data_IF_566207633487
#
_entry.id   IF_566207633487
#
_cell.length_a   1.000
_cell.length_b   1.000
_cell.length_c   1.000
_cell.angle_alpha   90.00
_cell.angle_beta   90.00
_cell.angle_gamma   90.00
#
_symmetry.space_group_name_H-M   'P 1'
#
loop_
_entity.id
_entity.type
_entity.pdbx_description
1 polymer ?
2 non-polymer ?
#
# COMPACT_ATOMS: atom_id res chain seq x y z
N UNK A 15 -58.88 -4.73 7.72
CA UNK A 15 -57.71 -4.99 6.83
C UNK A 15 -56.46 -4.33 7.42
N UNK A 16 -56.39 -3.00 7.26
CA UNK A 16 -55.17 -2.21 7.29
C UNK A 16 -54.25 -2.79 6.24
N UNK A 17 -54.79 -3.08 5.04
CA UNK A 17 -54.05 -3.29 3.82
C UNK A 17 -53.23 -2.05 3.53
N UNK A 18 -53.57 -0.94 4.18
CA UNK A 18 -52.82 0.30 4.06
C UNK A 18 -51.57 0.20 4.93
N UNK A 19 -51.69 -0.46 6.08
CA UNK A 19 -50.56 -0.72 6.96
C UNK A 19 -49.62 -1.76 6.33
N UNK A 20 -50.17 -2.87 5.80
CA UNK A 20 -49.39 -3.93 5.14
C UNK A 20 -48.56 -3.38 3.98
N UNK A 21 -49.21 -2.65 3.07
CA UNK A 21 -48.51 -2.13 1.90
C UNK A 21 -47.40 -1.17 2.33
N UNK A 22 -47.68 -0.34 3.35
CA UNK A 22 -46.71 0.60 3.88
C UNK A 22 -45.50 -0.11 4.51
N UNK A 23 -45.70 -1.38 4.89
CA UNK A 23 -44.67 -2.26 5.43
C UNK A 23 -43.81 -2.83 4.30
N UNK A 24 -44.45 -3.36 3.23
CA UNK A 24 -43.82 -3.85 2.02
C UNK A 24 -42.81 -2.82 1.50
N UNK A 25 -43.18 -1.55 1.55
CA UNK A 25 -42.43 -0.48 0.93
C UNK A 25 -41.37 0.09 1.88
N UNK A 26 -41.63 0.07 3.19
CA UNK A 26 -40.58 0.41 4.14
C UNK A 26 -39.48 -0.66 4.08
N UNK A 27 -39.87 -1.93 3.90
CA UNK A 27 -38.96 -3.06 3.69
C UNK A 27 -38.06 -2.91 2.46
N UNK A 28 -38.67 -2.59 1.31
CA UNK A 28 -37.96 -2.45 0.05
C UNK A 28 -36.96 -1.30 0.11
N UNK A 29 -37.38 -0.19 0.73
CA UNK A 29 -36.54 0.99 0.90
C UNK A 29 -35.36 0.66 1.80
N UNK A 30 -35.61 -0.14 2.85
CA UNK A 30 -34.57 -0.53 3.81
C UNK A 30 -33.59 -1.52 3.18
N UNK A 31 -34.10 -2.45 2.35
CA UNK A 31 -33.22 -3.29 1.54
C UNK A 31 -32.36 -2.44 0.59
N UNK A 32 -33.02 -1.61 -0.23
CA UNK A 32 -32.38 -0.68 -1.14
C UNK A 32 -31.34 0.20 -0.44
N UNK A 33 -31.69 0.88 0.66
CA UNK A 33 -30.70 1.69 1.35
C UNK A 33 -29.49 0.81 1.69
N UNK A 34 -29.73 -0.42 2.15
CA UNK A 34 -28.66 -1.31 2.61
C UNK A 34 -27.80 -1.77 1.42
N UNK A 35 -28.45 -2.06 0.28
CA UNK A 35 -27.68 -2.33 -0.92
C UNK A 35 -26.75 -1.15 -1.22
N UNK A 36 -27.27 0.08 -1.22
CA UNK A 36 -26.47 1.23 -1.60
C UNK A 36 -25.28 1.42 -0.64
N UNK A 37 -25.53 1.44 0.66
CA UNK A 37 -24.46 1.52 1.63
C UNK A 37 -23.40 0.45 1.38
N UNK A 38 -23.83 -0.80 1.13
CA UNK A 38 -22.89 -1.91 0.98
C UNK A 38 -22.06 -1.74 -0.31
N UNK A 39 -22.72 -1.45 -1.43
CA UNK A 39 -22.04 -1.22 -2.71
C UNK A 39 -21.08 -0.02 -2.62
N UNK A 40 -21.49 1.02 -1.91
CA UNK A 40 -20.67 2.18 -1.62
C UNK A 40 -19.40 1.83 -0.84
N UNK A 41 -19.49 0.92 0.14
CA UNK A 41 -18.33 0.43 0.88
C UNK A 41 -17.43 -0.36 -0.06
N UNK A 42 -18.03 -1.11 -0.99
CA UNK A 42 -17.30 -1.83 -2.04
C UNK A 42 -16.38 -0.87 -2.78
N UNK A 43 -16.96 0.26 -3.21
CA UNK A 43 -16.28 1.33 -3.92
C UNK A 43 -15.10 1.90 -3.14
N UNK A 44 -15.35 2.42 -1.93
CA UNK A 44 -14.25 2.92 -1.10
C UNK A 44 -13.06 1.95 -1.10
N UNK A 45 -13.34 0.65 -1.20
CA UNK A 45 -12.35 -0.37 -0.96
C UNK A 45 -11.52 -0.54 -2.23
N UNK A 46 -12.21 -0.59 -3.37
CA UNK A 46 -11.62 -0.68 -4.70
C UNK A 46 -10.80 0.55 -5.06
N UNK A 47 -11.34 1.74 -4.81
CA UNK A 47 -10.63 3.00 -4.88
C UNK A 47 -9.41 3.07 -3.95
N UNK A 48 -9.47 2.52 -2.73
CA UNK A 48 -8.24 2.51 -1.96
C UNK A 48 -7.19 1.69 -2.71
N UNK A 49 -7.56 0.46 -3.10
CA UNK A 49 -6.62 -0.48 -3.66
C UNK A 49 -6.09 0.03 -4.98
N UNK A 50 -6.88 0.83 -5.70
CA UNK A 50 -6.49 1.39 -6.98
C UNK A 50 -5.48 2.54 -6.81
N UNK A 51 -5.79 3.53 -5.97
CA UNK A 51 -4.85 4.57 -5.58
C UNK A 51 -3.55 3.93 -5.08
N UNK A 52 -3.64 2.94 -4.21
CA UNK A 52 -2.44 2.34 -3.63
C UNK A 52 -1.59 1.63 -4.68
N UNK A 53 -2.24 1.02 -5.69
CA UNK A 53 -1.52 0.30 -6.74
C UNK A 53 -0.82 1.34 -7.62
N UNK A 54 -1.56 2.42 -7.95
CA UNK A 54 -1.06 3.46 -8.83
C UNK A 54 0.16 4.13 -8.21
N UNK A 55 0.06 4.49 -6.94
CA UNK A 55 1.10 5.29 -6.31
C UNK A 55 2.30 4.42 -5.92
N UNK A 56 2.11 3.10 -5.89
CA UNK A 56 3.21 2.15 -5.72
C UNK A 56 3.93 1.92 -7.05
N UNK A 57 3.21 2.08 -8.17
CA UNK A 57 3.80 1.88 -9.48
C UNK A 57 4.51 3.16 -9.93
N UNK A 58 4.10 4.33 -9.41
CA UNK A 58 4.82 5.58 -9.58
C UNK A 58 6.14 5.57 -8.79
N UNK A 59 6.13 5.17 -7.52
CA UNK A 59 7.34 4.95 -6.72
C UNK A 59 8.30 4.06 -7.48
N UNK A 60 7.83 2.87 -7.86
CA UNK A 60 8.71 1.87 -8.41
C UNK A 60 9.39 2.44 -9.67
N UNK A 61 8.63 3.23 -10.46
CA UNK A 61 9.17 3.67 -11.73
C UNK A 61 10.17 4.81 -11.52
N UNK A 62 9.81 5.77 -10.67
CA UNK A 62 10.64 6.88 -10.22
C UNK A 62 11.97 6.42 -9.60
N UNK A 63 11.88 5.53 -8.60
CA UNK A 63 13.00 4.92 -7.91
C UNK A 63 13.94 4.21 -8.89
N UNK A 64 13.41 3.31 -9.73
CA UNK A 64 14.29 2.56 -10.63
C UNK A 64 15.02 3.53 -11.56
N UNK A 65 14.34 4.62 -11.94
CA UNK A 65 14.87 5.54 -12.93
C UNK A 65 15.98 6.35 -12.29
N UNK A 66 15.81 6.68 -11.00
CA UNK A 66 16.83 7.35 -10.20
C UNK A 66 18.04 6.47 -9.86
N UNK A 67 17.87 5.15 -9.75
CA UNK A 67 18.97 4.22 -9.60
C UNK A 67 19.70 4.04 -10.92
N UNK A 68 18.92 3.98 -12.01
CA UNK A 68 19.48 3.91 -13.35
C UNK A 68 20.49 5.06 -13.49
N UNK A 69 20.07 6.25 -13.02
CA UNK A 69 20.82 7.49 -13.08
C UNK A 69 22.12 7.31 -12.32
N UNK A 70 21.97 7.05 -11.02
CA UNK A 70 23.04 6.86 -10.06
C UNK A 70 24.09 5.87 -10.59
N UNK A 71 23.64 4.77 -11.21
CA UNK A 71 24.56 3.78 -11.73
C UNK A 71 25.22 4.25 -13.01
N UNK A 72 24.51 5.03 -13.85
CA UNK A 72 25.17 5.42 -15.09
C UNK A 72 26.16 6.56 -14.85
N UNK A 73 25.84 7.46 -13.90
CA UNK A 73 26.81 8.45 -13.47
C UNK A 73 28.04 7.73 -12.92
N UNK A 74 27.86 6.85 -11.91
CA UNK A 74 28.90 5.97 -11.38
C UNK A 74 29.69 5.26 -12.48
N UNK A 75 28.99 4.61 -13.42
CA UNK A 75 29.63 3.96 -14.56
C UNK A 75 30.49 4.91 -15.40
N UNK A 76 30.05 6.16 -15.59
CA UNK A 76 30.80 7.10 -16.40
C UNK A 76 31.99 7.68 -15.62
N UNK A 77 31.84 7.86 -14.30
CA UNK A 77 33.00 8.24 -13.53
C UNK A 77 34.10 7.18 -13.66
N UNK A 78 33.71 5.91 -13.70
CA UNK A 78 34.67 4.84 -13.87
C UNK A 78 35.27 4.87 -15.27
N UNK A 79 34.43 4.91 -16.31
CA UNK A 79 34.92 4.99 -17.68
C UNK A 79 36.09 5.98 -17.75
N UNK A 80 35.90 7.17 -17.19
CA UNK A 80 36.93 8.21 -17.23
C UNK A 80 38.17 7.75 -16.47
N UNK A 81 37.96 7.25 -15.24
CA UNK A 81 39.02 6.86 -14.32
C UNK A 81 39.96 5.88 -15.02
N UNK A 82 39.36 4.85 -15.63
CA UNK A 82 40.05 3.81 -16.39
C UNK A 82 40.79 4.38 -17.60
N UNK A 83 40.26 5.43 -18.23
CA UNK A 83 40.95 6.02 -19.36
C UNK A 83 42.25 6.70 -18.93
N UNK A 84 42.24 7.46 -17.82
CA UNK A 84 43.49 8.01 -17.30
C UNK A 84 44.49 6.87 -17.04
N UNK A 85 43.97 5.69 -16.69
CA UNK A 85 44.81 4.52 -16.42
C UNK A 85 45.28 3.92 -17.76
N UNK A 86 44.37 3.72 -18.74
CA UNK A 86 44.72 3.12 -20.03
C UNK A 86 45.90 3.87 -20.69
N UNK A 87 45.87 5.20 -20.63
CA UNK A 87 46.82 6.05 -21.30
C UNK A 87 48.13 6.14 -20.51
N UNK A 88 48.02 6.03 -19.19
CA UNK A 88 49.18 6.14 -18.33
C UNK A 88 49.95 4.83 -18.31
N UNK A 89 49.46 3.87 -19.09
CA UNK A 89 50.09 2.57 -19.17
C UNK A 89 50.80 2.44 -20.52
N UNK A 90 50.20 3.07 -21.54
CA UNK A 90 50.90 3.46 -22.75
C UNK A 90 52.20 4.18 -22.35
N UNK A 91 52.09 5.23 -21.52
CA UNK A 91 53.23 6.05 -21.15
C UNK A 91 54.16 5.33 -20.16
N UNK A 92 53.62 4.68 -19.11
CA UNK A 92 54.40 4.07 -18.03
C UNK A 92 55.77 3.61 -18.55
N UNK B 15 56.46 -1.25 -9.28
CA UNK B 15 56.04 -1.45 -10.69
C UNK B 15 54.79 -0.62 -10.93
N UNK B 16 54.90 0.38 -11.83
CA UNK B 16 53.76 1.21 -12.15
C UNK B 16 52.73 0.41 -12.93
N UNK B 17 53.18 -0.52 -13.77
CA UNK B 17 52.24 -1.42 -14.40
C UNK B 17 51.45 -2.19 -13.32
N UNK B 18 51.97 -2.24 -12.08
CA UNK B 18 51.25 -2.94 -11.02
C UNK B 18 50.41 -1.97 -10.19
N UNK B 19 50.98 -0.84 -9.71
CA UNK B 19 50.24 0.25 -9.09
C UNK B 19 48.97 0.59 -9.89
N UNK B 20 49.11 0.70 -11.22
CA UNK B 20 47.98 1.12 -12.03
C UNK B 20 47.02 -0.05 -12.21
N UNK B 21 47.56 -1.27 -12.33
CA UNK B 21 46.69 -2.42 -12.44
C UNK B 21 45.87 -2.55 -11.14
N UNK B 22 46.57 -2.36 -10.01
CA UNK B 22 45.92 -2.35 -8.71
C UNK B 22 44.73 -1.39 -8.72
N UNK B 23 44.88 -0.25 -9.42
CA UNK B 23 43.92 0.83 -9.47
C UNK B 23 42.73 0.43 -10.34
N UNK B 24 43.02 -0.09 -11.55
CA UNK B 24 41.99 -0.60 -12.44
C UNK B 24 41.15 -1.62 -11.69
N UNK B 25 41.81 -2.63 -11.14
CA UNK B 25 41.06 -3.68 -10.48
C UNK B 25 40.19 -3.11 -9.36
N UNK B 26 40.74 -2.18 -8.53
CA UNK B 26 40.02 -1.66 -7.37
C UNK B 26 38.85 -0.77 -7.79
N UNK B 27 39.01 0.01 -8.88
CA UNK B 27 37.93 0.78 -9.49
C UNK B 27 36.84 -0.15 -10.03
N UNK B 28 37.23 -1.22 -10.75
CA UNK B 28 36.29 -2.23 -11.25
C UNK B 28 35.55 -2.90 -10.08
N UNK B 29 36.26 -3.30 -9.02
CA UNK B 29 35.58 -3.90 -7.88
C UNK B 29 34.68 -2.88 -7.16
N UNK B 30 35.08 -1.60 -7.13
CA UNK B 30 34.24 -0.60 -6.50
C UNK B 30 32.94 -0.39 -7.27
N UNK B 31 33.00 -0.38 -8.61
CA UNK B 31 31.80 -0.28 -9.43
C UNK B 31 30.88 -1.50 -9.33
N UNK B 32 31.45 -2.71 -9.53
CA UNK B 32 30.74 -3.96 -9.30
C UNK B 32 29.97 -3.93 -7.98
N UNK B 33 30.62 -3.52 -6.88
CA UNK B 33 29.93 -3.48 -5.59
C UNK B 33 28.73 -2.51 -5.67
N UNK B 34 28.92 -1.37 -6.34
CA UNK B 34 27.91 -0.33 -6.42
C UNK B 34 26.76 -0.85 -7.28
N UNK B 35 27.09 -1.56 -8.36
CA UNK B 35 26.04 -2.12 -9.23
C UNK B 35 25.18 -3.11 -8.47
N UNK B 36 25.79 -3.89 -7.58
CA UNK B 36 25.04 -4.93 -6.89
C UNK B 36 24.28 -4.36 -5.71
N UNK B 37 24.74 -3.23 -5.17
CA UNK B 37 24.01 -2.56 -4.11
C UNK B 37 22.81 -1.83 -4.72
N UNK B 38 22.95 -1.37 -5.97
CA UNK B 38 21.87 -0.65 -6.61
C UNK B 38 20.80 -1.66 -7.04
N UNK B 39 21.22 -2.73 -7.72
CA UNK B 39 20.30 -3.77 -8.18
C UNK B 39 19.58 -4.44 -7.01
N UNK B 40 20.19 -4.47 -5.82
CA UNK B 40 19.50 -4.95 -4.63
C UNK B 40 18.42 -3.98 -4.13
N UNK B 41 18.65 -2.67 -4.23
CA UNK B 41 17.60 -1.73 -3.85
C UNK B 41 16.49 -1.92 -4.90
N UNK B 42 16.87 -2.02 -6.18
CA UNK B 42 15.93 -2.33 -7.24
C UNK B 42 15.02 -3.49 -6.80
N UNK B 43 15.67 -4.61 -6.46
CA UNK B 43 15.02 -5.84 -6.06
C UNK B 43 14.20 -5.64 -4.80
N UNK B 44 14.83 -5.14 -3.75
CA UNK B 44 14.15 -4.97 -2.47
C UNK B 44 12.86 -4.15 -2.68
N UNK B 45 12.76 -3.46 -3.81
CA UNK B 45 11.71 -2.48 -3.98
C UNK B 45 10.60 -3.10 -4.82
N UNK B 46 11.01 -3.95 -5.79
CA UNK B 46 10.09 -4.62 -6.69
C UNK B 46 9.31 -5.69 -5.92
N UNK B 47 9.99 -6.24 -4.92
CA UNK B 47 9.45 -7.33 -4.12
C UNK B 47 8.55 -6.80 -3.02
N UNK B 48 8.90 -5.68 -2.40
CA UNK B 48 7.97 -5.14 -1.42
C UNK B 48 6.65 -4.84 -2.15
N UNK B 49 6.73 -4.26 -3.36
CA UNK B 49 5.56 -3.99 -4.20
C UNK B 49 4.73 -5.26 -4.47
N UNK B 50 5.36 -6.32 -5.02
CA UNK B 50 4.70 -7.60 -5.23
C UNK B 50 4.00 -8.08 -3.97
N UNK B 51 4.74 -8.13 -2.85
CA UNK B 51 4.22 -8.66 -1.60
C UNK B 51 3.20 -7.70 -0.96
N UNK B 52 2.97 -6.51 -1.54
CA UNK B 52 2.02 -5.55 -0.99
C UNK B 52 0.75 -5.59 -1.85
N UNK B 53 0.98 -5.52 -3.16
CA UNK B 53 -0.01 -5.73 -4.20
C UNK B 53 -0.76 -7.02 -3.90
N UNK B 54 -0.07 -8.14 -3.71
CA UNK B 54 -0.77 -9.38 -3.39
C UNK B 54 -1.68 -9.23 -2.17
N UNK B 55 -1.13 -8.98 -0.99
CA UNK B 55 -1.97 -8.89 0.20
C UNK B 55 -3.09 -7.84 0.04
N UNK B 56 -2.99 -7.02 -0.99
CA UNK B 56 -3.92 -5.90 -1.13
C UNK B 56 -5.11 -6.29 -1.98
N UNK B 57 -4.87 -7.00 -3.08
CA UNK B 57 -5.94 -7.44 -3.97
C UNK B 57 -6.52 -8.74 -3.39
N UNK B 58 -5.87 -9.27 -2.37
CA UNK B 58 -6.46 -10.30 -1.53
C UNK B 58 -7.36 -9.70 -0.44
N UNK B 59 -6.96 -8.58 0.18
CA UNK B 59 -7.88 -7.81 1.00
C UNK B 59 -9.21 -7.69 0.27
N UNK B 60 -9.13 -7.41 -1.04
CA UNK B 60 -10.23 -6.81 -1.78
C UNK B 60 -11.24 -7.89 -2.20
N UNK B 61 -10.72 -9.01 -2.74
CA UNK B 61 -11.50 -10.21 -3.02
C UNK B 61 -11.49 -11.10 -1.77
N UNK B 62 -11.71 -10.46 -0.62
CA UNK B 62 -12.11 -11.11 0.62
C UNK B 62 -13.27 -10.28 1.19
N UNK B 63 -13.04 -8.97 1.26
CA UNK B 63 -13.92 -7.97 1.83
C UNK B 63 -15.10 -7.80 0.87
N UNK B 64 -14.82 -7.81 -0.43
CA UNK B 64 -15.87 -7.78 -1.44
C UNK B 64 -16.75 -9.02 -1.34
N UNK B 65 -16.14 -10.14 -0.95
CA UNK B 65 -16.87 -11.37 -0.70
C UNK B 65 -17.81 -11.25 0.48
N UNK B 66 -17.30 -10.89 1.67
CA UNK B 66 -18.06 -10.78 2.91
C UNK B 66 -19.08 -9.65 2.84
N UNK B 67 -18.93 -8.71 1.88
CA UNK B 67 -19.92 -7.67 1.64
C UNK B 67 -21.10 -8.25 0.85
N UNK B 68 -20.79 -8.99 -0.24
CA UNK B 68 -21.78 -9.67 -1.08
C UNK B 68 -22.59 -10.64 -0.21
N UNK B 69 -21.98 -11.22 0.84
CA UNK B 69 -22.68 -12.12 1.73
C UNK B 69 -23.62 -11.40 2.69
N UNK B 70 -23.19 -10.25 3.20
CA UNK B 70 -24.04 -9.48 4.09
C UNK B 70 -25.33 -9.15 3.34
N UNK B 71 -25.18 -8.84 2.05
CA UNK B 71 -26.25 -8.42 1.17
C UNK B 71 -27.14 -9.60 0.78
N UNK B 72 -26.58 -10.79 0.65
CA UNK B 72 -27.40 -11.96 0.34
C UNK B 72 -28.31 -12.28 1.53
N UNK B 73 -27.76 -12.24 2.75
CA UNK B 73 -28.53 -12.48 3.97
C UNK B 73 -29.65 -11.46 4.07
N UNK B 74 -29.30 -10.16 4.00
CA UNK B 74 -30.25 -9.09 4.16
C UNK B 74 -31.36 -9.26 3.14
N UNK B 75 -30.95 -9.59 1.90
CA UNK B 75 -31.81 -9.88 0.76
C UNK B 75 -32.74 -11.08 0.99
N UNK B 76 -32.35 -11.98 1.92
CA UNK B 76 -33.18 -13.13 2.25
C UNK B 76 -34.14 -12.76 3.38
N UNK B 77 -33.66 -12.06 4.41
CA UNK B 77 -34.54 -11.60 5.47
C UNK B 77 -35.65 -10.72 4.88
N UNK B 78 -35.34 -10.03 3.77
CA UNK B 78 -36.26 -9.07 3.18
C UNK B 78 -37.21 -9.75 2.19
N UNK B 79 -36.91 -11.00 1.81
CA UNK B 79 -37.77 -11.75 0.89
C UNK B 79 -38.73 -12.63 1.71
N UNK B 80 -38.20 -13.22 2.80
CA UNK B 80 -38.97 -13.82 3.87
C UNK B 80 -40.10 -12.85 4.24
N UNK B 81 -39.75 -11.58 4.43
CA UNK B 81 -40.64 -10.62 5.07
C UNK B 81 -41.80 -10.28 4.14
N UNK B 82 -41.54 -10.33 2.82
CA UNK B 82 -42.49 -9.87 1.81
C UNK B 82 -43.46 -10.99 1.44
N UNK B 83 -42.99 -12.25 1.56
CA UNK B 83 -43.85 -13.39 1.28
C UNK B 83 -44.79 -13.64 2.46
N UNK B 84 -44.49 -13.00 3.59
CA UNK B 84 -45.35 -13.01 4.77
C UNK B 84 -46.49 -12.02 4.55
N UNK B 85 -46.10 -10.80 4.12
CA UNK B 85 -47.03 -9.75 3.77
C UNK B 85 -47.90 -10.22 2.60
N UNK B 86 -47.28 -10.85 1.60
CA UNK B 86 -48.00 -11.29 0.41
C UNK B 86 -49.19 -12.18 0.73
N UNK B 87 -49.04 -13.06 1.73
CA UNK B 87 -50.12 -13.96 2.14
C UNK B 87 -51.19 -13.23 2.94
N UNK B 88 -50.76 -12.46 3.95
CA UNK B 88 -51.69 -11.73 4.81
C UNK B 88 -52.41 -10.61 4.04
N UNK B 89 -52.00 -10.36 2.80
CA UNK B 89 -52.69 -9.40 1.96
C UNK B 89 -53.75 -10.12 1.15
N UNK B 90 -53.50 -11.40 0.87
CA UNK B 90 -54.51 -12.24 0.25
C UNK B 90 -55.64 -12.53 1.24
N UNK B 91 -55.29 -12.69 2.52
CA UNK B 91 -56.34 -12.79 3.52
C UNK B 91 -56.76 -11.37 3.96
N UNK B 92 -55.81 -10.41 3.94
CA UNK B 92 -55.94 -9.05 4.47
C UNK B 92 -57.11 -8.94 5.46
N UNK C 15 -51.70 -21.08 19.23
CA UNK C 15 -50.72 -20.33 18.40
C UNK C 15 -51.29 -18.99 17.93
N UNK C 16 -51.86 -18.22 18.88
CA UNK C 16 -52.28 -16.84 18.67
C UNK C 16 -51.06 -16.01 18.23
N UNK C 17 -50.04 -15.99 19.11
CA UNK C 17 -48.91 -15.07 19.14
C UNK C 17 -47.60 -15.79 18.77
N UNK C 18 -47.66 -17.05 18.32
CA UNK C 18 -46.52 -17.94 18.12
C UNK C 18 -45.70 -17.56 16.90
N UNK C 19 -46.33 -17.00 15.87
CA UNK C 19 -45.57 -16.56 14.72
C UNK C 19 -45.37 -15.05 14.79
N UNK C 20 -45.96 -14.39 15.81
CA UNK C 20 -45.61 -13.00 16.14
C UNK C 20 -44.31 -12.99 16.94
N UNK C 21 -43.87 -14.20 17.35
CA UNK C 21 -42.63 -14.48 18.08
C UNK C 21 -41.61 -15.22 17.21
N UNK C 22 -42.06 -16.24 16.47
CA UNK C 22 -41.18 -17.07 15.62
C UNK C 22 -40.51 -16.19 14.57
N UNK C 23 -41.14 -15.03 14.36
CA UNK C 23 -40.75 -13.95 13.46
C UNK C 23 -39.73 -13.07 14.16
N UNK C 24 -39.97 -12.66 15.41
CA UNK C 24 -39.00 -11.82 16.09
C UNK C 24 -37.68 -12.59 16.34
N UNK C 25 -37.75 -13.91 16.40
CA UNK C 25 -36.60 -14.80 16.56
C UNK C 25 -35.92 -15.16 15.22
N UNK C 26 -36.49 -14.71 14.10
CA UNK C 26 -35.78 -14.76 12.82
C UNK C 26 -35.11 -13.39 12.63
N UNK C 27 -35.70 -12.37 13.26
CA UNK C 27 -35.29 -10.98 13.19
C UNK C 27 -34.10 -10.73 14.11
N UNK C 28 -34.26 -11.10 15.38
CA UNK C 28 -33.22 -11.11 16.40
C UNK C 28 -31.99 -11.79 15.80
N UNK C 29 -32.21 -12.94 15.16
CA UNK C 29 -31.16 -13.76 14.58
C UNK C 29 -30.58 -13.17 13.28
N UNK C 30 -31.13 -12.07 12.77
CA UNK C 30 -30.60 -11.63 11.49
C UNK C 30 -29.97 -10.24 11.59
N UNK C 31 -30.42 -9.41 12.54
CA UNK C 31 -29.64 -8.22 12.88
C UNK C 31 -28.27 -8.70 13.38
N UNK C 32 -28.29 -9.76 14.20
CA UNK C 32 -27.09 -10.35 14.76
C UNK C 32 -26.15 -10.80 13.65
N UNK C 33 -26.65 -11.61 12.70
CA UNK C 33 -25.84 -12.00 11.55
C UNK C 33 -25.22 -10.74 10.93
N UNK C 34 -25.93 -9.62 11.01
CA UNK C 34 -25.57 -8.51 10.17
C UNK C 34 -24.48 -7.65 10.79
N UNK C 35 -24.41 -7.67 12.12
CA UNK C 35 -23.32 -7.02 12.80
C UNK C 35 -22.10 -7.94 12.79
N UNK C 36 -22.35 -9.24 12.88
CA UNK C 36 -21.30 -10.24 12.71
C UNK C 36 -20.70 -10.12 11.30
N UNK C 37 -21.44 -9.58 10.34
CA UNK C 37 -20.88 -9.48 9.00
C UNK C 37 -20.22 -8.11 8.86
N UNK C 38 -20.88 -7.09 9.42
CA UNK C 38 -20.43 -5.70 9.34
C UNK C 38 -19.18 -5.46 10.19
N UNK C 39 -19.14 -5.96 11.43
CA UNK C 39 -17.95 -5.77 12.25
C UNK C 39 -16.79 -6.61 11.72
N UNK C 40 -17.12 -7.78 11.14
CA UNK C 40 -16.11 -8.59 10.47
C UNK C 40 -15.60 -7.95 9.17
N UNK C 41 -16.38 -7.05 8.57
CA UNK C 41 -15.92 -6.43 7.33
C UNK C 41 -14.95 -5.30 7.70
N UNK C 42 -15.28 -4.52 8.73
CA UNK C 42 -14.41 -3.48 9.24
C UNK C 42 -13.09 -4.04 9.76
N UNK C 43 -13.14 -5.27 10.25
CA UNK C 43 -12.01 -6.00 10.79
C UNK C 43 -11.03 -6.31 9.65
N UNK C 44 -11.56 -6.76 8.50
CA UNK C 44 -10.68 -7.21 7.43
C UNK C 44 -9.86 -6.03 6.89
N UNK C 45 -10.54 -4.89 6.74
CA UNK C 45 -9.99 -3.60 6.38
C UNK C 45 -8.88 -3.19 7.35
N UNK C 46 -9.17 -3.14 8.67
CA UNK C 46 -8.17 -2.93 9.71
C UNK C 46 -6.92 -3.81 9.53
N UNK C 47 -7.09 -5.14 9.60
CA UNK C 47 -5.99 -6.10 9.50
C UNK C 47 -5.18 -5.89 8.24
N UNK C 48 -5.84 -5.59 7.11
CA UNK C 48 -5.16 -5.38 5.84
C UNK C 48 -4.34 -4.07 5.85
N UNK C 49 -4.81 -3.05 6.56
CA UNK C 49 -4.08 -1.80 6.73
C UNK C 49 -2.80 -2.03 7.55
N UNK C 50 -2.92 -2.66 8.74
CA UNK C 50 -1.79 -3.09 9.54
C UNK C 50 -0.79 -3.88 8.68
N UNK C 51 -1.24 -4.96 8.01
CA UNK C 51 -0.33 -5.84 7.30
C UNK C 51 0.43 -5.06 6.22
N UNK C 52 -0.27 -4.14 5.55
CA UNK C 52 0.34 -3.34 4.51
C UNK C 52 1.37 -2.34 5.09
N UNK C 53 1.04 -1.61 6.18
CA UNK C 53 2.04 -0.79 6.84
C UNK C 53 3.23 -1.62 7.30
N UNK C 54 2.97 -2.73 8.00
CA UNK C 54 4.01 -3.60 8.54
C UNK C 54 5.00 -3.95 7.44
N UNK C 55 4.56 -3.87 6.19
CA UNK C 55 5.47 -4.30 5.14
C UNK C 55 6.05 -3.13 4.35
N UNK C 56 5.38 -1.98 4.31
CA UNK C 56 5.99 -0.72 3.85
C UNK C 56 7.20 -0.39 4.71
N UNK C 57 7.03 -0.59 6.02
CA UNK C 57 8.04 -0.17 6.98
C UNK C 57 9.25 -1.11 6.88
N UNK C 58 8.99 -2.41 6.77
CA UNK C 58 10.03 -3.38 6.49
C UNK C 58 10.84 -2.96 5.27
N UNK C 59 10.19 -2.58 4.15
CA UNK C 59 10.85 -2.10 2.95
C UNK C 59 11.64 -0.84 3.27
N UNK C 60 10.99 0.11 3.95
CA UNK C 60 11.59 1.43 4.09
C UNK C 60 12.91 1.25 4.81
N UNK C 61 12.92 0.35 5.80
CA UNK C 61 14.10 0.15 6.62
C UNK C 61 15.19 -0.58 5.82
N UNK C 62 14.85 -1.74 5.30
CA UNK C 62 15.72 -2.55 4.45
C UNK C 62 16.18 -1.75 3.22
N UNK C 63 15.46 -0.71 2.82
CA UNK C 63 15.87 0.00 1.62
C UNK C 63 16.75 1.19 2.02
N UNK C 64 16.28 1.98 2.98
CA UNK C 64 17.10 3.04 3.57
C UNK C 64 18.46 2.53 4.03
N UNK C 65 18.51 1.26 4.43
CA UNK C 65 19.72 0.75 5.04
C UNK C 65 20.69 0.28 3.97
N UNK C 66 20.14 -0.28 2.89
CA UNK C 66 20.95 -0.74 1.78
C UNK C 66 21.46 0.47 0.94
N UNK C 67 20.67 1.55 0.84
CA UNK C 67 21.16 2.82 0.33
C UNK C 67 22.29 3.39 1.19
N UNK C 68 22.12 3.39 2.53
CA UNK C 68 23.16 3.89 3.42
C UNK C 68 24.47 3.16 3.12
N UNK C 69 24.39 1.84 2.91
CA UNK C 69 25.56 1.00 2.73
C UNK C 69 26.23 1.29 1.39
N UNK C 70 25.44 1.72 0.40
CA UNK C 70 25.93 2.00 -0.95
C UNK C 70 26.73 3.32 -0.91
N UNK C 71 26.18 4.33 -0.22
CA UNK C 71 26.80 5.61 0.04
C UNK C 71 28.07 5.44 0.88
N UNK C 72 28.02 4.62 1.93
CA UNK C 72 29.18 4.43 2.80
C UNK C 72 30.34 3.84 1.99
N UNK C 73 30.06 2.85 1.13
CA UNK C 73 31.14 2.21 0.40
C UNK C 73 31.71 3.21 -0.62
N UNK C 74 30.83 4.03 -1.21
CA UNK C 74 31.20 5.04 -2.21
C UNK C 74 32.12 6.07 -1.57
N UNK C 75 31.70 6.58 -0.41
CA UNK C 75 32.41 7.52 0.44
C UNK C 75 33.78 6.96 0.86
N UNK C 76 33.84 5.67 1.20
CA UNK C 76 35.15 5.11 1.53
C UNK C 76 36.05 5.05 0.27
N UNK C 77 35.46 4.75 -0.88
CA UNK C 77 36.23 4.66 -2.08
C UNK C 77 36.83 6.04 -2.37
N UNK C 78 35.97 7.07 -2.52
CA UNK C 78 36.34 8.47 -2.66
C UNK C 78 37.47 8.90 -1.71
N UNK C 79 37.36 8.61 -0.42
CA UNK C 79 38.40 8.93 0.54
C UNK C 79 39.71 8.19 0.21
N UNK C 80 39.65 6.92 -0.24
CA UNK C 80 40.83 6.18 -0.68
C UNK C 80 41.43 6.88 -1.90
N UNK C 81 40.59 7.53 -2.70
CA UNK C 81 41.05 8.19 -3.91
C UNK C 81 41.87 9.45 -3.55
N UNK C 82 41.37 10.24 -2.60
CA UNK C 82 41.99 11.50 -2.21
C UNK C 82 43.28 11.33 -1.42
N UNK C 83 43.38 10.22 -0.67
CA UNK C 83 44.57 9.81 0.09
C UNK C 83 45.71 9.50 -0.88
N UNK C 84 45.33 9.07 -2.10
CA UNK C 84 46.30 8.69 -3.10
C UNK C 84 46.80 9.95 -3.78
N UNK C 85 45.85 10.82 -4.13
CA UNK C 85 46.11 12.14 -4.69
C UNK C 85 46.98 12.95 -3.74
N UNK C 86 46.60 13.00 -2.46
CA UNK C 86 47.30 13.78 -1.47
C UNK C 86 48.77 13.35 -1.35
N UNK C 87 49.09 12.09 -1.66
CA UNK C 87 50.46 11.60 -1.54
C UNK C 87 51.30 11.99 -2.74
N UNK C 88 50.73 11.83 -3.94
CA UNK C 88 51.39 12.23 -5.17
C UNK C 88 51.53 13.75 -5.23
N UNK C 89 50.85 14.46 -4.31
CA UNK C 89 50.98 15.91 -4.15
C UNK C 89 52.18 16.25 -3.27
N UNK C 90 52.49 15.35 -2.32
CA UNK C 90 53.74 15.45 -1.59
C UNK C 90 54.93 15.15 -2.49
N UNK C 91 54.79 14.19 -3.42
CA UNK C 91 55.81 13.96 -4.44
C UNK C 91 55.66 15.02 -5.55
N UNK C 92 54.41 15.38 -5.88
CA UNK C 92 54.00 16.14 -7.07
C UNK C 92 55.13 16.24 -8.10
N UNK D 15 51.19 13.07 -12.09
CA UNK D 15 51.41 14.29 -12.91
C UNK D 15 51.73 15.51 -12.04
N UNK D 16 51.14 16.64 -12.48
CA UNK D 16 51.30 17.97 -11.95
C UNK D 16 50.46 18.10 -10.67
N UNK D 17 50.74 19.13 -9.84
CA UNK D 17 49.84 19.52 -8.76
C UNK D 17 48.45 19.91 -9.28
N UNK D 18 48.33 20.09 -10.61
CA UNK D 18 47.20 20.78 -11.24
C UNK D 18 46.25 19.73 -11.82
N UNK D 19 46.80 18.63 -12.35
CA UNK D 19 45.96 17.50 -12.70
C UNK D 19 45.49 16.78 -11.42
N UNK D 20 46.31 16.86 -10.36
CA UNK D 20 46.01 16.29 -9.06
C UNK D 20 44.88 17.01 -8.33
N UNK D 21 44.86 18.35 -8.35
CA UNK D 21 43.77 19.10 -7.73
C UNK D 21 42.49 18.95 -8.53
N UNK D 22 42.62 18.81 -9.85
CA UNK D 22 41.44 18.71 -10.70
C UNK D 22 40.73 17.36 -10.47
N UNK D 23 41.50 16.34 -10.09
CA UNK D 23 40.94 15.02 -9.83
C UNK D 23 40.29 15.01 -8.45
N UNK D 24 40.93 15.60 -7.43
CA UNK D 24 40.31 15.86 -6.14
C UNK D 24 38.91 16.42 -6.36
N UNK D 25 38.82 17.35 -7.31
CA UNK D 25 37.61 18.11 -7.57
C UNK D 25 36.57 17.23 -8.24
N UNK D 26 36.91 16.59 -9.36
CA UNK D 26 35.99 15.72 -10.10
C UNK D 26 35.45 14.59 -9.21
N UNK D 27 36.25 14.16 -8.22
CA UNK D 27 35.94 13.06 -7.32
C UNK D 27 34.99 13.55 -6.24
N UNK D 28 35.08 14.84 -5.86
CA UNK D 28 34.09 15.44 -4.98
C UNK D 28 32.78 15.64 -5.72
N UNK D 29 32.82 16.12 -6.99
CA UNK D 29 31.61 16.33 -7.79
C UNK D 29 30.92 15.00 -8.07
N UNK D 30 31.67 13.89 -8.01
CA UNK D 30 31.12 12.57 -8.34
C UNK D 30 30.37 11.98 -7.14
N UNK D 31 30.95 12.16 -5.93
CA UNK D 31 30.46 11.67 -4.65
C UNK D 31 29.30 12.51 -4.15
N UNK D 32 29.40 13.83 -4.37
CA UNK D 32 28.32 14.79 -4.16
C UNK D 32 27.11 14.33 -4.96
N UNK D 33 27.29 14.12 -6.29
CA UNK D 33 26.19 13.69 -7.14
C UNK D 33 25.60 12.40 -6.56
N UNK D 34 26.48 11.46 -6.20
CA UNK D 34 26.01 10.16 -5.78
C UNK D 34 25.19 10.32 -4.50
N UNK D 35 25.68 11.15 -3.58
CA UNK D 35 24.95 11.52 -2.36
C UNK D 35 23.55 12.11 -2.61
N UNK D 36 23.43 13.00 -3.62
CA UNK D 36 22.13 13.56 -3.97
C UNK D 36 21.22 12.43 -4.38
N UNK D 37 21.55 11.81 -5.53
CA UNK D 37 20.79 10.72 -6.14
C UNK D 37 20.34 9.66 -5.11
N UNK D 38 21.15 9.41 -4.08
CA UNK D 38 20.84 8.32 -3.17
C UNK D 38 19.87 8.79 -2.10
N UNK D 39 20.14 9.93 -1.47
CA UNK D 39 19.25 10.55 -0.48
C UNK D 39 17.86 10.79 -1.08
N UNK D 40 17.86 11.05 -2.38
CA UNK D 40 16.69 11.34 -3.19
C UNK D 40 15.92 10.07 -3.56
N UNK D 41 16.60 8.92 -3.69
CA UNK D 41 15.90 7.64 -3.79
C UNK D 41 15.20 7.36 -2.46
N UNK D 42 15.91 7.53 -1.33
CA UNK D 42 15.30 7.52 -0.01
C UNK D 42 14.02 8.36 0.04
N UNK D 43 14.10 9.60 -0.44
CA UNK D 43 13.00 10.55 -0.38
C UNK D 43 11.80 9.96 -1.13
N UNK D 44 12.09 9.33 -2.27
CA UNK D 44 11.11 8.79 -3.20
C UNK D 44 10.38 7.59 -2.56
N UNK D 45 11.12 6.85 -1.76
CA UNK D 45 10.64 5.70 -1.02
C UNK D 45 9.78 6.15 0.17
N UNK D 46 10.31 7.01 1.06
CA UNK D 46 9.55 7.52 2.19
C UNK D 46 8.19 8.06 1.73
N UNK D 47 8.22 8.91 0.69
CA UNK D 47 7.06 9.64 0.24
C UNK D 47 5.96 8.70 -0.28
N UNK D 48 6.29 7.76 -1.18
CA UNK D 48 5.28 6.81 -1.61
C UNK D 48 4.61 6.11 -0.42
N UNK D 49 5.41 5.81 0.62
CA UNK D 49 4.96 5.14 1.84
C UNK D 49 3.95 5.99 2.59
N UNK D 50 4.13 7.31 2.55
CA UNK D 50 3.23 8.27 3.16
C UNK D 50 1.93 8.44 2.36
N UNK D 51 1.98 8.32 1.02
CA UNK D 51 0.80 8.35 0.15
C UNK D 51 -0.09 7.15 0.46
N UNK D 52 0.54 5.97 0.52
CA UNK D 52 -0.16 4.73 0.79
C UNK D 52 -0.71 4.75 2.21
N UNK D 53 -0.01 5.45 3.11
CA UNK D 53 -0.59 5.55 4.42
C UNK D 53 -1.82 6.44 4.35
N UNK D 54 -1.66 7.65 3.80
CA UNK D 54 -2.76 8.59 3.64
C UNK D 54 -3.99 7.94 2.97
N UNK D 55 -3.79 7.21 1.87
CA UNK D 55 -4.92 6.67 1.15
C UNK D 55 -5.58 5.50 1.90
N UNK D 56 -4.81 4.81 2.77
CA UNK D 56 -5.37 3.80 3.66
C UNK D 56 -6.22 4.46 4.74
N UNK D 57 -5.74 5.57 5.33
CA UNK D 57 -6.47 6.33 6.35
C UNK D 57 -7.81 6.78 5.80
N UNK D 58 -7.80 7.49 4.68
CA UNK D 58 -9.00 7.90 3.96
C UNK D 58 -9.97 6.74 3.71
N UNK D 59 -9.45 5.54 3.41
CA UNK D 59 -10.26 4.33 3.26
C UNK D 59 -10.80 3.92 4.63
N UNK D 60 -9.91 3.68 5.59
CA UNK D 60 -10.30 3.18 6.89
C UNK D 60 -11.26 4.17 7.58
N UNK D 61 -11.27 5.43 7.11
CA UNK D 61 -12.23 6.43 7.56
C UNK D 61 -13.59 6.16 6.91
N UNK D 62 -13.64 6.26 5.58
CA UNK D 62 -14.91 6.30 4.87
C UNK D 62 -15.60 4.93 4.93
N UNK D 63 -14.85 3.89 5.28
CA UNK D 63 -15.34 2.52 5.17
C UNK D 63 -15.89 2.11 6.53
N UNK D 64 -15.16 2.43 7.60
CA UNK D 64 -15.68 2.31 8.97
C UNK D 64 -16.84 3.30 9.20
N UNK D 65 -16.92 4.35 8.38
CA UNK D 65 -18.01 5.30 8.47
C UNK D 65 -19.27 4.68 7.90
N UNK D 66 -19.21 4.39 6.60
CA UNK D 66 -20.31 3.80 5.84
C UNK D 66 -20.81 2.51 6.51
N UNK D 67 -19.91 1.67 7.01
CA UNK D 67 -20.32 0.49 7.76
C UNK D 67 -21.09 0.85 9.03
N UNK D 68 -20.61 1.85 9.78
CA UNK D 68 -21.29 2.21 11.01
C UNK D 68 -22.73 2.61 10.69
N UNK D 69 -22.92 3.43 9.63
CA UNK D 69 -24.20 3.95 9.14
C UNK D 69 -25.18 2.84 8.76
N UNK D 70 -24.69 1.83 8.04
CA UNK D 70 -25.45 0.70 7.51
C UNK D 70 -25.96 -0.14 8.66
N UNK D 71 -25.21 -0.19 9.77
CA UNK D 71 -25.58 -0.94 10.96
C UNK D 71 -26.61 -0.14 11.77
N UNK D 72 -26.48 1.18 11.74
CA UNK D 72 -27.37 2.05 12.49
C UNK D 72 -28.68 2.29 11.75
N UNK D 73 -28.75 1.94 10.45
CA UNK D 73 -29.99 1.98 9.69
C UNK D 73 -30.75 0.66 9.87
N UNK D 74 -30.01 -0.46 9.86
CA UNK D 74 -30.53 -1.81 10.07
C UNK D 74 -30.89 -2.05 11.53
N UNK D 75 -30.55 -1.10 12.41
CA UNK D 75 -30.92 -1.17 13.82
C UNK D 75 -32.05 -0.18 14.08
N UNK D 76 -32.01 0.98 13.42
CA UNK D 76 -33.11 1.92 13.41
C UNK D 76 -34.38 1.21 12.91
N UNK D 77 -34.21 0.18 12.07
CA UNK D 77 -35.34 -0.47 11.43
C UNK D 77 -35.67 -1.82 12.07
N UNK D 78 -34.72 -2.42 12.82
CA UNK D 78 -35.08 -3.56 13.67
C UNK D 78 -35.93 -3.01 14.82
N UNK D 79 -35.62 -1.77 15.23
CA UNK D 79 -36.29 -1.03 16.29
C UNK D 79 -37.74 -0.71 15.93
N UNK D 80 -37.97 -0.17 14.71
CA UNK D 80 -39.31 0.09 14.20
C UNK D 80 -40.11 -1.21 14.10
N UNK D 81 -39.46 -2.28 13.60
CA UNK D 81 -40.07 -3.59 13.44
C UNK D 81 -40.49 -4.20 14.79
N UNK D 82 -40.01 -3.66 15.92
CA UNK D 82 -40.37 -4.24 17.21
C UNK D 82 -41.34 -3.34 17.98
N UNK D 83 -41.35 -2.02 17.72
CA UNK D 83 -42.36 -1.11 18.22
C UNK D 83 -43.73 -1.46 17.62
N UNK D 84 -43.70 -2.03 16.42
CA UNK D 84 -44.93 -2.48 15.78
C UNK D 84 -45.37 -3.77 16.46
N UNK D 85 -44.49 -4.80 16.49
CA UNK D 85 -44.81 -6.06 17.12
C UNK D 85 -45.34 -5.83 18.55
N UNK D 86 -44.72 -4.93 19.31
CA UNK D 86 -45.11 -4.66 20.70
C UNK D 86 -46.55 -4.15 20.81
N UNK D 87 -46.99 -3.37 19.81
CA UNK D 87 -48.33 -2.80 19.74
C UNK D 87 -49.37 -3.86 19.36
N UNK D 88 -49.05 -4.64 18.31
CA UNK D 88 -49.93 -5.69 17.81
C UNK D 88 -50.09 -6.81 18.85
N UNK D 89 -49.18 -6.85 19.83
CA UNK D 89 -49.28 -7.79 20.94
C UNK D 89 -50.22 -7.29 22.03
N UNK D 90 -50.31 -5.96 22.18
CA UNK D 90 -51.31 -5.36 23.04
C UNK D 90 -52.70 -5.56 22.42
N UNK D 91 -52.81 -5.50 21.11
CA UNK D 91 -54.09 -5.85 20.50
C UNK D 91 -54.16 -7.38 20.34
N UNK D 92 -53.05 -7.99 19.92
CA UNK D 92 -52.88 -9.39 19.53
C UNK D 92 -54.18 -10.00 19.00
X LIG E 1 -33.87 -3.74 22.23
X LIG E 1 -32.82 -3.67 21.20
X LIG E 1 -32.72 -2.30 20.59
X LIG E 1 -32.19 -1.32 21.57
X LIG E 1 -32.63 -1.67 22.93
X LIG E 1 -33.93 -2.44 22.94
X LIG E 1 -32.50 0.07 21.19
X LIG E 1 -33.84 0.28 20.51
X LIG E 1 -34.84 0.52 21.47
X LIG E 1 -35.21 -4.17 21.69
X LIG E 1 -35.67 -5.56 22.13
X LIG E 1 -35.03 -5.96 23.73
X LIG E 1 -33.50 -6.14 23.52
X LIG E 1 -35.27 -4.81 24.56
X LIG E 1 -35.59 -7.23 24.11
#
# INVERSE_FOLDING_TARGET
GPGGGLEELLAGVDSNLVELEATRVAEKEALALLREQAASVGTQVEEAAERILKSLLAQKQEVLGQLRALVEAAEEATRERLTKIERQEQVAK
GPGGGLEELLAGVDSNLVELEATRVAEKEALALLREQAASVGTQVEEAAERILKSLLAQKQEVLGQLRALVEAAEEATRERLTKIERQEQVAK
GPGGGLEELLAGVDSNLVELEATRVAEKEALALLREQAASVGTQVEEAAERILKSLLAQKQEVLGQLRALVEAAEEATRERLTKIERQEQVAK
GPGGGLEELLAGVDSNLVELEATRVAEKEALALLREQAASVGTQVEEAAERILKSLLAQKQEVLGQLRALVEAAEEATRERLTKIERQEQVAK
EPE N1 C2 C3 N4 C5 C6 C7 C8 O8 C9 C10 S O1S O2S O3S
#
